data_IF_499601104086
#
_entry.id   IF_499601104086
#
_cell.length_a   1.000
_cell.length_b   1.000
_cell.length_c   1.000
_cell.angle_alpha   90.00
_cell.angle_beta   90.00
_cell.angle_gamma   90.00
#
_symmetry.space_group_name_H-M   'P 1'
#
loop_
_entity.id
_entity.type
_entity.pdbx_description
1 polymer ?
#
# COMPACT_ATOMS: atom_id res chain seq x y z
N UNK A 1 5.89 -12.59 -81.80
CA UNK A 1 6.36 -12.96 -80.54
C UNK A 1 7.22 -12.42 -79.66
N UNK A 2 7.33 -11.24 -79.22
CA UNK A 2 8.38 -11.34 -78.58
C UNK A 2 7.84 -10.77 -76.92
N UNK A 3 6.43 -10.31 -76.88
CA UNK A 3 6.22 -9.42 -75.64
C UNK A 3 5.28 -10.66 -74.86
N UNK A 4 5.26 -11.54 -74.88
CA UNK A 4 4.34 -12.62 -73.47
C UNK A 4 5.30 -13.33 -72.30
N UNK A 5 6.86 -12.80 -72.98
CA UNK A 5 7.37 -13.24 -71.80
C UNK A 5 7.78 -12.29 -71.00
N UNK A 6 7.98 -11.37 -71.14
CA UNK A 6 8.43 -9.97 -69.99
C UNK A 6 7.34 -9.33 -69.71
N UNK A 7 5.76 -9.91 -69.99
CA UNK A 7 4.83 -9.80 -69.09
C UNK A 7 4.81 -10.82 -67.63
N UNK A 8 5.15 -12.50 -67.94
CA UNK A 8 5.29 -13.29 -66.82
C UNK A 8 6.18 -13.17 -65.56
N UNK A 9 7.39 -12.25 -66.51
CA UNK A 9 8.37 -12.27 -65.29
C UNK A 9 8.13 -11.38 -64.67
N UNK A 10 7.93 -10.20 -64.81
CA UNK A 10 7.14 -8.86 -64.24
C UNK A 10 5.70 -9.10 -63.28
N UNK A 11 5.13 -10.33 -63.59
CA UNK A 11 4.16 -10.90 -62.79
C UNK A 11 4.46 -11.64 -61.39
N UNK A 12 5.68 -12.27 -61.99
CA UNK A 12 6.16 -13.29 -61.01
C UNK A 12 7.23 -12.67 -59.84
N UNK A 13 7.94 -11.80 -60.38
CA UNK A 13 8.69 -10.63 -59.64
C UNK A 13 7.33 -9.73 -58.54
N UNK A 14 6.80 -9.76 -59.16
CA UNK A 14 5.33 -8.92 -58.13
C UNK A 14 4.67 -9.28 -57.36
N UNK A 15 4.00 -10.43 -57.56
CA UNK A 15 3.95 -11.69 -56.57
C UNK A 15 4.67 -12.58 -55.66
N UNK A 16 6.24 -12.25 -56.07
CA UNK A 16 6.75 -12.44 -55.18
C UNK A 16 7.42 -11.94 -53.74
N UNK A 17 7.54 -10.53 -54.41
CA UNK A 17 7.58 -9.08 -53.34
C UNK A 17 6.34 -9.13 -52.53
N UNK A 18 5.47 -8.81 -53.05
CA UNK A 18 4.33 -8.89 -52.35
C UNK A 18 3.88 -10.68 -51.40
N UNK A 19 4.17 -11.13 -51.49
CA UNK A 19 4.34 -12.64 -50.82
C UNK A 19 5.41 -12.70 -49.43
N UNK A 20 6.47 -11.93 -49.92
CA UNK A 20 7.53 -11.75 -48.96
C UNK A 20 7.02 -10.48 -48.06
N UNK A 21 6.60 -9.26 -48.81
CA UNK A 21 6.26 -8.40 -47.75
C UNK A 21 5.03 -9.22 -46.69
N UNK A 22 3.83 -9.53 -46.79
CA UNK A 22 3.04 -10.04 -46.37
C UNK A 22 3.86 -11.02 -45.14
N UNK A 23 4.08 -12.01 -45.88
CA UNK A 23 5.00 -13.09 -44.64
C UNK A 23 5.51 -12.20 -43.67
N UNK A 24 6.64 -11.14 -44.07
CA UNK A 24 7.42 -9.99 -43.04
C UNK A 24 5.81 -9.15 -42.29
N UNK A 25 5.03 -9.13 -42.85
CA UNK A 25 4.00 -8.32 -41.82
C UNK A 25 3.08 -8.98 -41.28
N UNK A 26 3.33 -10.41 -41.62
CA UNK A 26 2.40 -11.58 -40.28
C UNK A 26 3.59 -12.03 -39.97
N UNK A 27 5.08 -12.49 -39.87
CA UNK A 27 6.07 -12.39 -38.87
C UNK A 27 5.89 -11.52 -37.97
N UNK A 28 5.92 -10.19 -38.48
CA UNK A 28 5.81 -9.17 -37.03
C UNK A 28 4.74 -9.06 -36.75
N UNK A 29 3.58 -9.34 -37.08
CA UNK A 29 2.27 -9.47 -36.52
C UNK A 29 2.13 -10.62 -35.20
N UNK A 30 3.05 -11.77 -35.57
CA UNK A 30 3.10 -12.97 -34.66
C UNK A 30 3.83 -12.97 -34.19
N UNK A 31 5.50 -11.84 -33.89
CA UNK A 31 5.78 -11.68 -33.27
C UNK A 31 5.83 -10.18 -32.06
N UNK A 32 5.34 -9.79 -32.47
CA UNK A 32 4.09 -8.86 -31.64
C UNK A 32 2.79 -9.25 -30.94
N UNK A 33 2.47 -10.28 -31.30
CA UNK A 33 1.08 -11.09 -30.64
C UNK A 33 1.72 -11.83 -29.56
N UNK A 34 3.11 -12.73 -29.71
CA UNK A 34 4.14 -13.55 -28.83
C UNK A 34 4.37 -12.45 -27.82
N UNK A 35 4.83 -11.37 -28.30
CA UNK A 35 5.50 -10.40 -27.15
C UNK A 35 4.02 -9.55 -26.76
N UNK A 36 3.17 -9.37 -26.78
CA UNK A 36 1.67 -9.19 -25.88
C UNK A 36 1.42 -10.48 -25.12
N UNK A 37 1.53 -11.72 -25.39
CA UNK A 37 1.36 -12.89 -24.15
C UNK A 37 2.06 -12.45 -22.86
N UNK A 38 2.09 -11.26 -22.58
CA UNK A 38 2.25 -10.73 -21.31
C UNK A 38 3.21 -12.08 -20.36
N UNK A 39 4.63 -11.72 -20.19
CA UNK A 39 5.06 -12.01 -19.39
C UNK A 39 3.99 -12.26 -17.94
N UNK A 40 3.79 -13.55 -17.56
CA UNK A 40 2.93 -13.86 -16.36
C UNK A 40 3.43 -13.26 -15.24
N UNK A 41 2.15 -12.24 -14.75
CA UNK A 41 2.69 -11.24 -13.76
C UNK A 41 3.13 -12.39 -12.77
N UNK A 42 4.06 -11.47 -11.76
CA UNK A 42 4.95 -12.63 -11.11
C UNK A 42 4.06 -12.89 -9.84
N UNK A 43 3.81 -13.79 -9.77
CA UNK A 43 3.17 -14.59 -8.66
C UNK A 43 3.41 -13.30 -7.02
N UNK A 44 2.86 -13.30 -6.53
CA UNK A 44 2.91 -12.88 -4.76
C UNK A 44 3.80 -13.15 -3.84
N UNK A 45 3.64 -14.71 -4.42
CA UNK A 45 5.06 -15.77 -3.29
C UNK A 45 6.22 -15.64 -4.04
N UNK A 46 6.68 -14.87 -5.10
CA UNK A 46 7.50 -14.85 -5.84
C UNK A 46 7.97 -13.70 -6.00
N UNK A 47 7.39 -12.66 -5.68
CA UNK A 47 7.79 -11.33 -5.00
C UNK A 47 8.24 -11.01 -3.66
N UNK A 48 7.44 -12.02 -3.14
CA UNK A 48 7.96 -11.95 -1.44
C UNK A 48 9.76 -12.49 -1.19
N UNK A 49 9.32 -13.94 -1.64
CA UNK A 49 10.97 -14.52 -2.46
C UNK A 49 11.70 -13.64 -2.60
N UNK A 50 11.89 -13.17 -3.85
CA UNK A 50 12.53 -11.96 -4.47
C UNK A 50 13.14 -10.80 -3.21
N UNK A 51 11.66 -10.26 -2.91
CA UNK A 51 12.08 -9.47 -1.33
C UNK A 51 11.45 -9.95 -0.31
N UNK A 52 12.32 -10.58 0.66
CA UNK A 52 11.31 -10.30 1.69
C UNK A 52 10.90 -9.71 2.78
N UNK A 53 11.02 -8.07 2.64
CA UNK A 53 10.15 -6.91 3.65
C UNK A 53 8.73 -6.85 2.94
N UNK A 54 8.34 -7.63 1.54
CA UNK A 54 6.95 -7.70 1.46
C UNK A 54 6.24 -8.48 2.39
N UNK A 55 6.63 -9.55 3.00
CA UNK A 55 6.13 -10.12 3.74
C UNK A 55 5.51 -9.34 5.26
N UNK A 56 6.51 -8.26 5.53
CA UNK A 56 5.98 -7.48 6.66
C UNK A 56 4.68 -6.81 6.89
N UNK A 57 4.35 -7.16 5.27
CA UNK A 57 2.55 -6.70 5.47
C UNK A 57 2.54 -4.98 6.04
N UNK A 58 1.69 -4.57 6.62
CA UNK A 58 1.87 -3.14 7.44
C UNK A 58 2.74 -3.08 7.99
N UNK A 59 4.30 -3.44 8.54
CA UNK A 59 5.36 -3.14 8.49
C UNK A 59 6.23 -2.84 7.54
N UNK A 60 5.77 -3.23 6.52
CA UNK A 60 6.53 -2.92 5.21
C UNK A 60 6.94 -1.70 4.95
N UNK A 61 8.29 -1.33 5.07
CA UNK A 61 9.29 0.16 5.01
C UNK A 61 8.49 0.82 3.66
N UNK A 62 8.29 1.80 3.17
CA UNK A 62 7.84 2.84 2.03
C UNK A 62 8.88 2.40 1.49
N UNK A 63 8.83 1.73 0.36
CA UNK A 63 9.24 1.45 -1.03
C UNK A 63 9.43 2.92 -1.63
N UNK A 64 10.63 2.70 -2.61
CA UNK A 64 10.75 3.91 -3.63
C UNK A 64 9.67 3.60 -4.84
N UNK A 65 8.86 4.61 -5.66
CA UNK A 65 8.04 4.48 -6.74
C UNK A 65 8.71 3.84 -7.25
N UNK A 66 8.19 3.09 -7.94
CA UNK A 66 8.83 2.02 -9.26
C UNK A 66 8.69 2.75 -10.73
N UNK A 67 7.46 4.13 -10.95
CA UNK A 67 6.88 4.49 -12.10
C UNK A 67 8.20 5.97 -11.49
N UNK A 68 8.88 6.09 -12.76
CA UNK A 68 10.09 7.48 -12.42
C UNK A 68 9.28 8.63 -13.62
N UNK A 69 8.81 7.88 -14.50
CA UNK A 69 8.21 9.01 -15.49
C UNK A 69 6.51 8.74 -15.46
N UNK A 70 5.99 9.95 -15.01
CA UNK A 70 4.23 9.80 -15.38
C UNK A 70 3.34 9.81 -16.52
N UNK A 71 2.49 9.54 -16.95
CA UNK A 71 1.66 9.75 -18.14
C UNK A 71 1.73 11.67 -18.58
N UNK A 72 2.22 11.91 -19.14
CA UNK A 72 1.97 13.70 -19.55
C UNK A 72 1.13 14.14 -19.47
N UNK A 73 -0.08 15.86 -19.13
CA UNK A 73 -0.83 15.91 -19.07
C UNK A 73 -1.62 16.11 -20.31
N UNK A 74 -2.73 15.41 -20.53
CA UNK A 74 -3.70 15.89 -22.20
C UNK A 74 -3.59 16.92 -21.96
N UNK A 75 -3.89 17.70 -23.98
CA UNK A 75 -4.37 18.45 -24.05
C UNK A 75 -3.96 20.20 -23.76
N UNK A 76 -2.69 20.06 -23.73
CA UNK A 76 -2.25 21.12 -23.11
C UNK A 76 -2.49 22.17 -21.19
N UNK A 77 -3.40 20.97 -20.53
CA UNK A 77 -3.55 21.36 -19.32
C UNK A 77 -2.50 21.34 -18.74
N UNK A 78 -2.37 21.50 -17.22
CA UNK A 78 -0.93 21.93 -16.21
C UNK A 78 -1.59 21.19 -14.83
N UNK A 79 -0.62 20.92 -14.39
CA UNK A 79 -1.35 20.13 -12.75
C UNK A 79 -1.57 21.70 -12.48
N UNK A 80 -2.54 21.60 -11.11
CA UNK A 80 -2.77 23.22 -10.25
C UNK A 80 -3.07 22.52 -9.03
N UNK A 81 -3.47 21.37 -8.50
CA UNK A 81 -4.14 21.22 -7.40
C UNK A 81 -3.42 19.78 -6.77
N UNK A 82 -3.39 19.31 -5.72
CA UNK A 82 -2.83 18.36 -5.12
C UNK A 82 -3.69 18.25 -3.66
N UNK A 83 -4.39 16.81 -3.69
CA UNK A 83 -5.48 16.08 -2.36
C UNK A 83 -4.88 15.32 -2.09
N UNK A 84 -4.15 15.08 -1.01
CA UNK A 84 -3.67 13.89 -0.24
C UNK A 84 -3.96 13.18 1.13
N UNK A 85 -3.91 12.25 0.87
CA UNK A 85 -3.74 11.78 1.98
C UNK A 85 -2.68 10.51 2.56
N UNK A 86 -2.13 10.28 3.68
CA UNK A 86 -1.28 9.82 3.54
C UNK A 86 -1.18 8.81 5.37
N UNK A 87 -0.39 7.87 5.10
CA UNK A 87 -0.18 7.10 6.16
C UNK A 87 1.20 7.36 6.97
N UNK A 88 0.96 7.43 8.58
CA UNK A 88 2.63 8.00 9.03
C UNK A 88 4.34 7.02 8.54
N UNK A 89 4.88 7.24 8.79
CA UNK A 89 5.85 6.76 8.43
C UNK A 89 6.53 5.61 9.21
N UNK A 90 7.29 4.76 9.44
CA UNK A 90 7.83 3.98 9.60
C UNK A 90 8.40 4.13 11.33
N UNK A 91 7.72 2.97 12.01
CA UNK A 91 7.87 3.16 13.55
C UNK A 91 8.14 1.80 14.21
N UNK A 92 8.32 1.88 15.89
CA UNK A 92 7.97 0.88 16.74
C UNK A 92 6.98 -0.21 16.79
N UNK A 93 6.69 -0.75 16.82
CA UNK A 93 5.24 -1.78 17.60
C UNK A 93 4.62 -0.22 18.56
N UNK A 94 3.27 -0.57 18.72
CA UNK A 94 2.61 -0.15 19.29
C UNK A 94 2.67 -0.38 20.69
N UNK A 95 2.64 -1.39 21.27
CA UNK A 95 2.38 -2.43 22.26
C UNK A 95 3.78 -3.01 23.03
N UNK A 96 4.40 -2.97 24.01
CA UNK A 96 5.75 -3.17 24.83
C UNK A 96 5.43 -5.18 24.74
N UNK A 97 4.41 -5.50 24.77
CA UNK A 97 3.49 -6.90 24.84
C UNK A 97 4.41 -7.93 23.26
N UNK A 98 4.35 -7.23 21.99
CA UNK A 98 5.13 -7.29 21.03
C UNK A 98 6.56 -8.14 21.23
N UNK A 99 7.35 -7.52 22.22
CA UNK A 99 9.07 -7.42 22.33
C UNK A 99 8.96 -8.30 23.80
N UNK A 100 8.31 -8.30 24.79
CA UNK A 100 8.31 -8.89 25.71
C UNK A 100 8.09 -10.26 25.84
N UNK A 101 6.49 -10.63 25.09
CA UNK A 101 6.77 -11.81 24.89
C UNK A 101 7.50 -12.92 24.46
N UNK A 102 7.78 -12.98 23.10
CA UNK A 102 9.05 -13.79 22.77
C UNK A 102 10.38 -13.73 23.81
N UNK A 103 10.88 -12.79 23.60
CA UNK A 103 11.47 -12.59 25.01
C UNK A 103 11.59 -12.98 26.34
N UNK A 104 10.29 -12.96 26.85
CA UNK A 104 10.03 -14.08 28.01
C UNK A 104 10.18 -15.36 27.76
N UNK A 105 9.55 -16.15 26.37
CA UNK A 105 9.19 -17.28 26.74
C UNK A 105 10.24 -17.91 25.80
N UNK A 106 11.44 -17.13 25.88
CA UNK A 106 13.07 -17.50 25.39
C UNK A 106 13.66 -17.44 26.55
N UNK A 107 13.64 -16.48 27.22
CA UNK A 107 14.25 -16.47 28.51
C UNK A 107 13.68 -17.41 29.99
N UNK A 108 12.45 -17.71 29.68
CA UNK A 108 12.24 -18.71 30.56
C UNK A 108 12.84 -20.49 30.64
N UNK A 109 12.91 -20.33 29.32
CA UNK A 109 13.34 -21.76 28.44
C UNK A 109 14.68 -21.86 28.72
N UNK A 110 15.70 -20.62 28.58
CA UNK A 110 17.29 -20.92 28.87
C UNK A 110 17.71 -21.08 30.31
N UNK A 111 16.79 -20.38 31.27
CA UNK A 111 16.92 -20.58 32.42
C UNK A 111 16.89 -22.29 32.91
N UNK A 112 15.59 -22.94 32.52
CA UNK A 112 15.72 -24.25 32.57
C UNK A 112 17.00 -25.38 31.45
N UNK A 113 17.36 -24.95 31.13
CA UNK A 113 18.72 -25.05 29.64
C UNK A 113 17.98 -25.85 28.76
N UNK A 114 16.52 -25.41 28.09
CA UNK A 114 15.57 -25.84 26.87
C UNK A 114 15.98 -25.73 25.91
N UNK A 115 16.89 -24.10 25.50
CA UNK A 115 17.38 -23.61 24.39
C UNK A 115 18.22 -24.95 23.35
N UNK A 116 18.23 -24.58 22.83
CA UNK A 116 19.62 -24.89 21.60
C UNK A 116 20.13 -24.10 21.41
N UNK A 117 21.77 -23.86 20.39
CA UNK A 117 22.34 -22.68 20.27
C UNK A 117 21.30 -21.50 19.39
N UNK A 118 21.17 -22.36 18.55
CA UNK A 118 20.02 -21.27 17.58
C UNK A 118 19.32 -20.38 18.87
N UNK A 119 18.47 -20.77 19.84
CA UNK A 119 17.41 -20.31 20.73
C UNK A 119 18.02 -19.78 21.36
N UNK A 120 19.40 -19.75 21.63
CA UNK A 120 20.23 -19.09 22.90
C UNK A 120 20.98 -17.63 22.02
N UNK A 121 21.31 -17.65 20.85
CA UNK A 121 21.06 -17.02 19.91
C UNK A 121 20.02 -15.29 19.43
N UNK A 122 18.70 -16.71 19.31
CA UNK A 122 17.69 -15.93 19.05
C UNK A 122 17.29 -15.31 20.02
N UNK A 123 17.61 -15.98 21.73
CA UNK A 123 17.18 -14.93 23.41
C UNK A 123 17.91 -13.47 23.23
N UNK A 124 19.56 -13.55 22.76
CA UNK A 124 20.55 -12.12 22.61
C UNK A 124 19.81 -11.25 21.51
N UNK A 125 19.54 -12.03 20.42
CA UNK A 125 18.72 -10.98 19.38
C UNK A 125 17.83 -10.32 20.31
N UNK A 126 16.96 -11.24 20.89
CA UNK A 126 15.58 -10.13 21.36
C UNK A 126 15.85 -9.51 22.52
N UNK A 127 16.63 -9.63 23.18
CA UNK A 127 17.07 -8.45 24.74
C UNK A 127 17.73 -7.38 23.55
N UNK A 128 18.33 -7.57 22.67
CA UNK A 128 19.34 -6.52 22.09
C UNK A 128 17.66 -5.51 21.23
N UNK A 129 17.10 -6.09 20.86
CA UNK A 129 15.86 -5.81 19.70
C UNK A 129 14.92 -4.91 21.21
N UNK A 130 14.18 -5.56 22.10
CA UNK A 130 13.76 -4.93 23.04
C UNK A 130 14.42 -4.07 23.82
N UNK A 131 15.65 -4.22 24.20
CA UNK A 131 16.11 -3.09 25.08
C UNK A 131 16.38 -1.26 23.97
N UNK A 132 16.25 -1.77 22.54
CA UNK A 132 16.03 -0.70 21.69
C UNK A 132 14.78 -0.19 21.40
N UNK A 133 13.84 -0.82 21.51
CA UNK A 133 12.41 -0.34 21.67
C UNK A 133 11.92 0.01 23.13
N UNK A 134 12.72 0.20 23.76
CA UNK A 134 11.95 0.25 25.38
C UNK A 134 11.67 1.80 25.60
N UNK A 135 10.59 2.07 25.89
CA UNK A 135 10.18 3.09 26.15
C UNK A 135 9.47 4.36 24.72
N UNK A 136 9.94 3.99 23.39
CA UNK A 136 9.58 4.39 21.83
C UNK A 136 8.56 3.46 21.81
N UNK A 137 7.84 2.78 22.30
CA UNK A 137 6.32 1.91 21.48
C UNK A 137 5.38 3.26 20.56
N UNK A 138 5.00 2.68 19.17
CA UNK A 138 4.42 3.31 18.17
C UNK A 138 5.13 4.39 18.00
N UNK A 139 6.72 5.10 18.59
CA UNK A 139 7.31 6.15 17.63
C UNK A 139 7.83 6.28 16.71
N UNK A 140 7.39 7.43 15.95
CA UNK A 140 7.79 7.64 14.30
C UNK A 140 9.38 7.45 14.78
N UNK A 141 10.29 6.36 13.55
CA UNK A 141 11.72 6.43 13.81
C UNK A 141 12.31 6.76 12.84
N UNK A 142 13.75 7.53 12.81
CA UNK A 142 14.22 8.04 11.86
C UNK A 142 14.46 7.77 10.61
N UNK A 143 13.78 6.38 10.12
CA UNK A 143 13.33 6.41 8.82
C UNK A 143 12.15 6.71 8.65
N UNK A 144 10.70 6.79 9.43
CA UNK A 144 9.80 7.14 9.30
C UNK A 144 9.67 8.93 8.95
N UNK A 145 10.72 9.54 9.54
CA UNK A 145 11.10 10.88 9.38
C UNK A 145 11.41 10.84 8.18
N UNK A 146 12.40 10.63 7.09
CA UNK A 146 12.98 10.24 5.89
C UNK A 146 12.28 10.25 4.95
N UNK A 147 10.96 9.01 5.16
CA UNK A 147 10.64 8.84 4.08
C UNK A 147 9.18 9.84 3.70
N UNK A 148 8.63 11.01 4.93
CA UNK A 148 7.89 11.90 4.64
C UNK A 148 8.73 13.09 4.10
N UNK A 149 9.73 13.20 4.60
CA UNK A 149 10.81 14.17 3.75
C UNK A 149 10.74 13.83 2.09
N UNK A 150 11.03 12.74 2.15
CA UNK A 150 11.37 12.22 0.78
C UNK A 150 10.16 12.63 -0.46
N UNK A 151 8.72 11.96 0.61
CA UNK A 151 7.85 11.97 -0.48
C UNK A 151 6.95 12.99 -0.71
N UNK A 152 7.73 14.61 0.32
CA UNK A 152 7.53 15.56 -0.51
C UNK A 152 8.29 16.31 -1.35
N UNK A 153 9.53 15.67 -1.13
CA UNK A 153 11.00 16.24 -2.14
C UNK A 153 10.01 15.65 -3.53
N UNK A 154 9.88 14.53 -3.80
CA UNK A 154 9.62 13.98 -5.45
C UNK A 154 8.26 14.89 -5.65
N UNK A 155 7.42 15.31 -4.44
CA UNK A 155 5.61 15.51 -4.60
C UNK A 155 6.30 17.23 -5.76
N UNK A 156 7.13 18.08 -5.25
CA UNK A 156 7.80 19.62 -4.81
C UNK A 156 8.19 19.31 -7.06
N UNK A 157 9.16 18.38 -6.73
CA UNK A 157 9.95 18.37 -7.67
C UNK A 157 9.29 17.58 -8.99
N UNK A 158 7.74 17.12 -8.99
CA UNK A 158 7.25 16.34 -9.85
C UNK A 158 5.88 17.14 -10.27
N UNK A 159 5.55 18.38 -9.66
CA UNK A 159 4.98 19.40 -9.67
C UNK A 159 5.05 20.55 -9.55
N UNK A 160 6.58 21.02 -10.03
CA UNK A 160 6.58 22.47 -9.86
C UNK A 160 5.56 23.49 -10.46
N UNK A 161 4.63 23.31 -10.70
CA UNK A 161 3.82 24.49 -11.92
C UNK A 161 2.56 24.89 -10.62
N UNK A 162 2.64 23.39 -9.13
CA UNK A 162 1.43 24.12 -8.45
C UNK A 162 2.60 24.04 -7.47
N UNK A 163 3.69 24.25 -7.40
CA UNK A 163 4.13 24.78 -5.99
C UNK A 163 5.20 25.80 -6.41
N UNK A 164 4.87 26.42 -7.71
CA UNK A 164 6.07 27.82 -8.16
C UNK A 164 5.24 28.84 -7.70
N UNK A 165 6.21 30.14 -6.73
CA UNK A 165 5.92 31.05 -6.19
C UNK A 165 4.98 31.26 -4.92
N UNK A 166 4.18 31.58 -4.71
CA UNK A 166 3.25 32.06 -3.60
C UNK A 166 2.28 30.88 -3.28
N UNK A 167 2.69 30.06 -2.95
CA UNK A 167 1.50 29.09 -2.59
C UNK A 167 0.97 28.60 -1.41
N UNK A 168 -0.38 28.11 -1.24
CA UNK A 168 -1.03 27.86 0.10
C UNK A 168 -1.23 26.51 0.02
N UNK A 169 -0.21 25.79 1.65
CA UNK A 169 -0.76 24.35 1.21
C UNK A 169 -0.98 24.23 3.20
N UNK A 170 -2.60 23.47 3.42
CA UNK A 170 -3.33 23.27 4.31
C UNK A 170 -3.09 21.39 4.71
N UNK A 171 -2.24 21.38 5.79
CA UNK A 171 -1.76 20.54 5.99
C UNK A 171 -2.83 19.99 7.16
N UNK A 172 -3.14 18.76 7.39
CA UNK A 172 -4.37 17.93 8.81
C UNK A 172 -3.81 16.40 9.03
N UNK A 173 -3.38 16.50 10.75
CA UNK A 173 -3.62 15.33 11.32
C UNK A 173 -3.83 14.35 11.83
N UNK A 174 -4.17 13.54 12.29
CA UNK A 174 -5.20 12.63 12.78
C UNK A 174 -4.30 12.95 14.24
N UNK A 175 -5.05 13.12 15.75
CA UNK A 175 -4.33 13.24 17.15
C UNK A 175 -3.67 12.25 17.55
N UNK A 176 -2.41 11.38 16.72
CA UNK A 176 -2.02 10.60 16.79
C UNK A 176 -0.37 11.12 16.61
N UNK A 177 0.16 11.45 18.13
CA UNK A 177 1.71 11.55 17.35
C UNK A 177 2.41 11.33 16.72
N UNK A 178 2.60 10.02 16.10
CA UNK A 178 3.32 9.63 14.85
C UNK A 178 2.95 10.14 13.83
N UNK A 179 1.68 10.48 13.66
CA UNK A 179 1.30 11.26 12.41
C UNK A 179 0.90 12.33 12.42
N UNK A 180 1.50 13.65 13.67
CA UNK A 180 1.54 14.96 13.93
C UNK A 180 3.08 15.01 13.42
N UNK A 181 4.03 13.80 14.29
CA UNK A 181 5.41 13.93 13.97
C UNK A 181 5.68 13.68 12.13
N UNK A 182 4.95 13.04 11.53
CA UNK A 182 5.20 12.67 9.99
C UNK A 182 4.61 14.06 9.31
N UNK A 183 3.40 14.25 9.48
CA UNK A 183 3.04 15.87 8.89
C UNK A 183 4.05 16.71 9.68
N UNK A 184 4.89 16.73 10.49
CA UNK A 184 6.15 18.19 10.65
C UNK A 184 6.86 17.82 9.74
N UNK A 185 7.55 16.64 9.57
CA UNK A 185 8.50 16.42 9.28
C UNK A 185 8.28 16.57 7.42
N UNK A 186 6.98 16.21 7.09
CA UNK A 186 6.29 16.37 5.51
C UNK A 186 6.29 18.45 5.83
N UNK A 187 6.02 19.13 6.45
CA UNK A 187 5.88 20.26 6.60
C UNK A 187 7.24 21.32 6.65
N UNK A 188 8.45 20.56 7.34
CA UNK A 188 9.28 21.27 7.50
C UNK A 188 10.56 21.23 6.11
N UNK A 189 10.34 19.90 5.38
CA UNK A 189 10.83 19.76 4.16
C UNK A 189 10.16 20.70 3.23
N UNK A 190 9.03 21.16 3.18
CA UNK A 190 8.09 21.82 2.20
C UNK A 190 9.06 22.85 2.34
N UNK A 191 8.99 23.51 3.49
CA UNK A 191 9.22 25.05 3.99
C UNK A 191 10.74 25.00 3.50
N UNK A 192 11.78 24.33 3.64
CA UNK A 192 12.87 24.12 3.21
C UNK A 192 12.94 24.64 2.28
N UNK A 193 11.65 23.89 0.96
CA UNK A 193 12.33 23.74 -0.28
C UNK A 193 11.87 25.17 -1.51
N UNK A 194 10.18 25.60 -0.36
CA UNK A 194 9.14 26.91 -0.67
C UNK A 194 9.08 28.28 0.36
N UNK A 195 10.46 28.50 0.49
CA UNK A 195 10.13 29.44 2.02
C UNK A 195 9.25 30.75 1.72
N UNK A 196 8.39 30.98 0.79
CA UNK A 196 7.72 31.63 -0.18
C UNK A 196 6.14 31.42 0.36
N UNK A 197 5.66 29.57 1.01
CA UNK A 197 4.72 29.13 0.97
C UNK A 197 3.89 29.67 1.79
N UNK A 198 2.46 29.60 2.37
CA UNK A 198 2.13 29.85 2.89
C UNK A 198 1.52 28.11 3.60
N UNK A 199 1.83 27.89 4.90
CA UNK A 199 1.74 26.49 5.56
C UNK A 199 1.02 26.70 6.57
N UNK A 200 -0.59 26.18 6.84
CA UNK A 200 -1.08 25.83 7.63
C UNK A 200 -1.39 24.68 7.81
N UNK A 201 -1.16 24.47 9.20
CA UNK A 201 -0.82 22.85 9.66
C UNK A 201 -1.25 22.61 11.20
N UNK A 202 -2.10 21.81 11.25
CA UNK A 202 -3.50 21.50 12.47
C UNK A 202 -3.35 19.81 12.74
N UNK A 203 -3.92 19.51 14.01
CA UNK A 203 -4.40 18.23 14.14
C UNK A 203 -5.26 18.45 15.32
N UNK A 204 -6.74 18.42 15.30
CA UNK A 204 -7.51 18.98 16.31
C UNK A 204 -8.69 17.84 16.13
N UNK A 205 -9.23 17.07 16.98
CA UNK A 205 -10.58 16.49 17.31
C UNK A 205 -11.54 16.77 16.68
N UNK A 206 -11.87 18.03 16.16
CA UNK A 206 -12.83 18.29 15.28
C UNK A 206 -12.92 17.92 13.59
N UNK A 207 -11.52 17.56 13.28
CA UNK A 207 -11.29 16.85 12.05
C UNK A 207 -11.54 15.14 12.35
N UNK A 208 -11.04 15.07 13.53
CA UNK A 208 -11.01 13.27 13.87
C UNK A 208 -12.32 12.85 12.93
N UNK A 209 -13.56 13.36 12.80
CA UNK A 209 -14.73 12.50 12.24
C UNK A 209 -14.77 12.39 10.80
N UNK A 210 -13.44 13.03 9.90
CA UNK A 210 -12.89 12.60 8.62
C UNK A 210 -11.86 11.77 8.10
N UNK A 211 -10.84 12.53 8.91
CA UNK A 211 -9.54 11.72 9.46
C UNK A 211 -9.94 10.40 9.45
N UNK A 212 -10.10 10.10 10.92
CA UNK A 212 -9.84 8.69 11.53
C UNK A 212 -11.79 8.43 12.37
N UNK A 213 -12.77 8.30 11.25
CA UNK A 213 -13.95 8.21 11.89
C UNK A 213 -13.94 7.25 12.63
N UNK A 214 -14.81 7.16 13.52
CA UNK A 214 -14.84 5.93 14.61
C UNK A 214 -16.67 5.29 14.03
N UNK A 215 -16.45 4.47 13.00
CA UNK A 215 -17.85 3.93 13.40
C UNK A 215 -17.96 2.43 14.11
N UNK A 216 -18.73 2.72 15.00
CA UNK A 216 -19.18 1.87 16.38
C UNK A 216 -19.64 0.22 15.10
N UNK A 217 -21.06 0.87 14.53
CA UNK A 217 -21.67 -0.25 13.86
C UNK A 217 -20.28 -1.58 12.90
N UNK A 218 -19.56 -0.92 12.38
CA UNK A 218 -18.70 -1.30 11.40
C UNK A 218 -17.37 -1.90 12.09
N UNK A 219 -17.17 -1.23 13.10
CA UNK A 219 -16.04 -1.77 13.66
C UNK A 219 -16.57 -3.10 14.59
N UNK A 220 -17.40 -3.27 15.04
CA UNK A 220 -18.59 -4.67 15.62
C UNK A 220 -18.24 -5.47 14.54
N UNK A 221 -18.72 -5.70 13.55
CA UNK A 221 -19.00 -6.27 12.47
C UNK A 221 -17.55 -7.12 11.73
N UNK A 222 -16.27 -6.05 11.82
CA UNK A 222 -14.86 -6.38 11.39
C UNK A 222 -14.63 -7.94 11.78
N UNK A 223 -14.55 -8.26 13.12
CA UNK A 223 -14.55 -9.78 13.59
C UNK A 223 -15.37 -10.19 14.67
N UNK A 224 -17.13 -9.73 14.08
CA UNK A 224 -17.73 -11.04 14.49
C UNK A 224 -17.53 -12.36 15.29
N UNK A 225 -17.88 -13.27 15.86
CA UNK A 225 -18.22 -14.02 16.38
C UNK A 225 -18.17 -15.13 14.47
N UNK A 226 -19.13 -14.81 13.56
CA UNK A 226 -19.12 -15.91 12.92
C UNK A 226 -17.87 -15.62 11.69
N UNK A 227 -17.30 -13.92 11.61
CA UNK A 227 -16.77 -13.71 11.04
C UNK A 227 -15.01 -14.22 11.44
N UNK A 228 -14.95 -14.74 12.68
CA UNK A 228 -13.49 -14.93 13.30
C UNK A 228 -13.43 -16.25 13.32
N UNK A 229 -14.55 -17.25 13.43
CA UNK A 229 -14.83 -18.74 13.04
C UNK A 229 -14.42 -18.82 11.92
N UNK A 230 -14.89 -18.35 10.67
CA UNK A 230 -14.34 -18.20 9.18
C UNK A 230 -12.99 -17.91 8.88
N UNK A 231 -12.14 -16.79 9.95
CA UNK A 231 -10.44 -16.59 9.78
C UNK A 231 -9.59 -17.75 10.20
N UNK A 232 -10.51 -18.11 11.68
CA UNK A 232 -9.77 -19.43 12.21
C UNK A 232 -9.28 -20.75 11.42
N UNK A 233 -10.89 -20.86 10.76
CA UNK A 233 -10.57 -22.14 9.84
C UNK A 233 -9.98 -22.09 8.69
N UNK A 234 -9.67 -20.67 8.18
CA UNK A 234 -8.60 -20.37 7.26
C UNK A 234 -7.18 -20.45 7.70
N UNK A 235 -6.84 -20.17 8.75
CA UNK A 235 -5.82 -20.35 9.68
C UNK A 235 -4.86 -21.70 9.55
N UNK A 236 -5.55 -22.29 10.21
CA UNK A 236 -5.75 -23.70 10.46
C UNK A 236 -4.89 -24.60 9.68
N UNK A 237 -4.63 -24.03 8.04
CA UNK A 237 -3.82 -24.88 7.11
C UNK A 237 -2.87 -24.26 7.16
N UNK A 238 -2.36 -23.13 8.09
CA UNK A 238 -1.01 -22.18 8.07
C UNK A 238 -0.25 -22.43 9.69
N UNK A 239 -0.80 -23.01 10.19
CA UNK A 239 -0.59 -23.52 11.93
C UNK A 239 0.73 -24.15 12.35
N UNK A 240 1.24 -24.93 10.99
CA UNK A 240 2.38 -25.97 11.35
C UNK A 240 3.67 -25.20 11.61
N UNK A 241 4.22 -24.88 13.68
CA UNK A 241 4.98 -23.99 13.88
C UNK A 241 6.33 -25.27 14.59
N UNK A 242 6.03 -26.46 14.10
CA UNK A 242 6.65 -27.68 14.43
C UNK A 242 8.42 -27.45 13.87
N UNK A 243 8.45 -27.24 13.23
CA UNK A 243 10.44 -27.22 12.69
C UNK A 243 10.68 -26.11 13.55
N UNK A 244 9.69 -24.61 13.17
CA UNK A 244 10.24 -23.67 14.02
C UNK A 244 10.63 -23.56 15.28
N UNK A 245 9.79 -24.70 16.25
CA UNK A 245 9.98 -25.02 17.62
C UNK A 245 11.57 -25.73 17.76
N UNK A 246 11.66 -26.66 17.07
CA UNK A 246 12.33 -27.54 16.91
C UNK A 246 14.04 -27.13 16.77
N UNK A 247 13.92 -26.31 16.33
CA UNK A 247 14.82 -25.56 15.63
C UNK A 247 15.74 -24.24 16.99
N UNK A 248 14.70 -24.28 17.64
CA UNK A 248 15.07 -23.13 19.13
C UNK A 248 15.15 -23.91 20.65
N UNK A 249 14.49 -24.90 20.57
CA UNK A 249 13.91 -25.71 21.54
C UNK A 249 14.43 -27.56 21.60
N UNK A 250 15.44 -27.33 22.27
CA UNK A 250 16.26 -28.88 22.64
C UNK A 250 15.24 -29.90 23.30
N UNK A 251 14.00 -30.08 23.96
CA UNK A 251 13.13 -30.55 24.33
C UNK A 251 11.78 -30.11 23.76
N UNK A 252 11.15 -31.78 23.13
CA UNK A 252 9.82 -31.97 22.74
C UNK A 252 8.94 -32.11 24.00
N UNK A 253 8.96 -32.44 25.12
CA UNK A 253 7.92 -32.22 26.24
C UNK A 253 8.00 -31.15 26.20
N UNK A 254 9.45 -30.11 26.63
CA UNK A 254 9.07 -28.42 27.23
C UNK A 254 8.18 -28.11 25.86
N UNK A 255 8.25 -28.03 25.37
CA UNK A 255 7.47 -27.41 24.07
C UNK A 255 5.87 -27.45 23.84
N UNK A 256 5.66 -29.21 23.73
CA UNK A 256 4.24 -29.76 24.30
C UNK A 256 3.85 -29.13 25.31
N UNK A 257 4.36 -29.19 26.62
CA UNK A 257 3.83 -28.85 27.90
C UNK A 257 3.80 -27.04 27.88
N UNK A 258 4.63 -26.09 27.63
CA UNK A 258 5.14 -24.71 27.98
C UNK A 258 5.11 -23.88 27.53
N UNK A 259 5.43 -24.44 25.89
CA UNK A 259 6.07 -23.12 24.88
C UNK A 259 4.52 -23.24 23.86
N UNK A 260 3.72 -22.06 23.78
CA UNK A 260 2.48 -21.55 23.02
C UNK A 260 2.90 -21.55 21.78
N UNK A 261 3.40 -22.31 20.68
CA UNK A 261 4.18 -22.14 19.84
C UNK A 261 3.36 -21.38 18.74
N UNK A 262 2.37 -21.12 18.41
CA UNK A 262 1.56 -20.09 17.26
C UNK A 262 1.59 -18.88 17.81
N UNK A 263 1.09 -18.68 19.45
CA UNK A 263 1.86 -17.30 19.93
C UNK A 263 3.38 -16.85 20.07
N UNK A 264 4.25 -18.05 20.13
CA UNK A 264 5.94 -17.27 20.01
C UNK A 264 6.18 -17.28 18.58
N UNK A 265 5.73 -18.17 17.32
CA UNK A 265 5.76 -17.87 15.96
C UNK A 265 5.21 -16.42 15.29
N UNK A 266 3.82 -15.92 15.68
CA UNK A 266 3.27 -14.57 15.56
C UNK A 266 4.51 -13.66 16.19
N UNK A 267 5.10 -13.64 17.55
CA UNK A 267 5.56 -12.55 18.07
C UNK A 267 6.80 -12.31 17.32
N UNK A 268 7.49 -13.51 16.77
CA UNK A 268 9.08 -13.76 16.62
C UNK A 268 8.58 -12.84 14.96
N UNK A 269 7.48 -13.30 13.80
CA UNK A 269 7.16 -12.72 13.08
C UNK A 269 7.19 -11.40 13.25
N UNK A 270 6.45 -10.82 13.69
CA UNK A 270 6.06 -9.45 13.92
C UNK A 270 7.23 -8.56 14.35
N UNK A 271 8.24 -9.31 15.22
CA UNK A 271 9.50 -8.53 15.61
C UNK A 271 10.40 -8.47 14.02
N UNK A 272 10.60 -9.55 13.51
CA UNK A 272 11.35 -10.09 12.05
C UNK A 272 10.88 -8.62 11.40
N UNK A 273 9.07 -8.51 11.10
CA UNK A 273 9.12 -7.26 10.44
C UNK A 273 9.27 -6.46 10.59
N UNK A 274 9.13 -5.79 11.39
CA UNK A 274 9.27 -4.61 11.84
C UNK A 274 11.06 -3.88 12.12
N UNK A 275 11.89 -4.67 12.17
CA UNK A 275 13.54 -4.36 12.12
C UNK A 275 13.92 -3.64 10.62
N UNK A 276 12.99 -3.60 9.88
CA UNK A 276 13.18 -2.86 8.69
C UNK A 276 12.90 -1.45 8.83
N UNK A 277 12.20 -1.22 10.26
CA UNK A 277 11.84 0.23 10.43
C UNK A 277 13.08 1.11 11.11
N UNK A 278 13.28 0.01 12.04
CA UNK A 278 14.63 0.92 12.91
C UNK A 278 16.35 0.58 12.09
N UNK A 279 16.98 1.20 12.89
CA UNK A 279 18.23 1.37 13.00
C UNK A 279 19.41 0.18 12.81
N UNK A 280 18.76 -1.38 13.72
CA UNK A 280 19.27 -2.29 13.49
C UNK A 280 19.09 -3.55 12.79
N UNK A 281 17.96 -3.40 11.24
CA UNK A 281 18.31 -3.67 10.51
C UNK A 281 19.37 -4.18 9.78
N UNK A 282 20.55 -3.25 9.68
CA UNK A 282 21.77 -3.10 9.51
C UNK A 282 22.54 -4.14 10.09
N UNK A 283 22.53 -4.29 11.13
CA UNK A 283 22.66 -5.34 12.22
C UNK A 283 22.56 -6.75 12.45
N UNK A 284 21.53 -7.15 12.08
CA UNK A 284 20.64 -8.28 12.72
C UNK A 284 19.25 -8.72 11.74
N UNK A 285 18.77 -9.63 11.44
CA UNK A 285 17.70 -9.66 11.41
C UNK A 285 16.80 -11.12 11.95
N UNK A 286 15.78 -11.29 11.87
CA UNK A 286 14.99 -12.73 12.59
C UNK A 286 14.28 -13.00 11.64
N UNK A 287 14.23 -12.88 9.88
CA UNK A 287 13.98 -14.07 9.36
C UNK A 287 14.66 -15.08 8.99
N UNK A 288 15.54 -15.12 9.25
CA UNK A 288 16.50 -16.14 9.12
C UNK A 288 16.12 -17.89 10.13
N UNK A 289 15.07 -16.74 10.73
CA UNK A 289 14.71 -18.28 11.65
C UNK A 289 13.44 -19.28 10.80
N UNK A 290 13.19 -18.65 9.96
CA UNK A 290 12.05 -18.90 8.82
C UNK A 290 12.85 -19.53 7.33
N UNK A 291 11.48 -20.62 6.99
CA UNK A 291 11.55 -20.76 5.59
C UNK A 291 11.12 -20.17 4.93
N UNK A 292 11.49 -20.01 3.58
CA UNK A 292 10.58 -19.08 2.50
C UNK A 292 8.85 -19.65 2.93
N UNK A 293 8.52 -20.77 3.08
CA UNK A 293 7.34 -21.27 3.12
C UNK A 293 6.65 -20.63 4.21
N UNK A 294 7.43 -20.72 5.43
CA UNK A 294 6.82 -20.16 6.22
C UNK A 294 6.65 -18.82 6.75
N UNK A 295 7.57 -18.01 5.87
CA UNK A 295 7.51 -16.16 5.77
C UNK A 295 6.00 -16.62 4.70
N UNK A 296 6.15 -17.01 3.81
CA UNK A 296 4.94 -16.38 3.37
C UNK A 296 3.45 -17.21 3.42
N UNK A 297 3.49 -18.26 4.24
CA UNK A 297 2.28 -18.65 5.49
C UNK A 297 1.84 -17.41 6.39
N UNK A 298 2.73 -17.03 7.36
CA UNK A 298 2.76 -15.94 8.23
C UNK A 298 2.31 -14.77 7.72
N UNK A 299 2.78 -14.17 6.23
CA UNK A 299 2.28 -12.83 5.56
C UNK A 299 0.73 -13.31 4.89
N UNK A 300 0.53 -14.92 4.78
CA UNK A 300 -0.85 -14.88 4.08
C UNK A 300 -1.89 -15.02 5.06
N UNK A 301 -1.73 -15.59 6.39
CA UNK A 301 -2.70 -14.87 7.58
C UNK A 301 -2.96 -14.00 7.53
N UNK A 302 -1.84 -12.61 7.60
CA UNK A 302 -2.24 -11.50 7.94
C UNK A 302 -2.67 -10.40 6.65
N UNK A 303 -2.29 -10.69 5.31
CA UNK A 303 -3.14 -10.63 4.38
C UNK A 303 -4.58 -10.63 4.59
N UNK A 304 -4.95 -11.86 4.89
CA UNK A 304 -6.51 -11.96 5.02
C UNK A 304 -6.91 -11.59 6.19
N UNK A 305 -6.49 -11.33 7.10
CA UNK A 305 -6.72 -10.24 8.31
C UNK A 305 -6.89 -8.89 7.59
N UNK A 306 -5.97 -8.48 7.10
CA UNK A 306 -6.66 -6.86 6.54
C UNK A 306 -7.51 -6.58 5.89
N UNK A 307 -6.71 -7.80 4.72
CA UNK A 307 -8.66 -7.78 3.82
C UNK A 307 -10.05 -8.68 4.27
N UNK A 308 -10.23 -9.21 5.58
CA UNK A 308 -11.49 -8.90 6.32
C UNK A 308 -11.75 -7.84 6.93
N UNK A 309 -10.91 -6.97 7.66
CA UNK A 309 -10.78 -6.23 8.75
C UNK A 309 -11.39 -4.74 7.92
N UNK A 310 -11.06 -4.45 6.86
CA UNK A 310 -10.84 -3.05 6.34
C UNK A 310 -10.87 -3.25 4.78
N UNK A 311 -11.04 -4.60 3.94
CA UNK A 311 -11.63 -4.75 2.78
C UNK A 311 -12.92 -4.93 2.43
N UNK A 312 -13.46 -5.09 0.90
CA UNK A 312 -14.46 -5.46 0.92
C UNK A 312 -14.81 -6.62 0.79
N UNK A 313 -14.50 -7.53 2.16
CA UNK A 313 -15.01 -8.42 2.38
C UNK A 313 -16.41 -9.07 3.07
N UNK A 314 -17.16 -10.15 1.75
CA UNK A 314 -18.35 -10.37 1.93
C UNK A 314 -18.68 -11.36 3.82
N UNK A 315 -17.62 -11.79 3.96
CA UNK A 315 -17.35 -12.60 5.29
C UNK A 315 -18.24 -11.88 6.35
N UNK A 316 -17.69 -10.57 6.54
CA UNK A 316 -18.14 -9.11 7.44
C UNK A 316 -18.93 -8.56 6.72
N UNK A 317 -20.02 -9.01 5.79
CA UNK A 317 -20.90 -7.83 5.17
C UNK A 317 -20.64 -7.01 3.91
N UNK A 318 -18.63 -6.87 3.98
CA UNK A 318 -18.81 -6.23 2.80
C UNK A 318 -18.71 -4.25 2.98
N UNK A 319 -19.24 -4.25 3.94
CA UNK A 319 -19.18 -2.66 4.34
C UNK A 319 -18.14 -1.84 4.80
N UNK A 320 -17.18 -2.40 5.33
CA UNK A 320 -15.91 -2.00 5.48
C UNK A 320 -15.16 -0.92 4.84
N UNK A 321 -15.33 -0.57 3.81
CA UNK A 321 -14.60 0.56 2.89
C UNK A 321 -15.40 1.90 3.45
N UNK A 322 -17.04 1.68 3.69
CA UNK A 322 -17.75 2.81 4.03
C UNK A 322 -17.17 3.54 5.32
N UNK A 323 -16.39 3.26 5.83
CA UNK A 323 -15.54 3.41 7.42
C UNK A 323 -15.27 4.87 6.82
N UNK A 324 -14.97 5.05 5.58
CA UNK A 324 -14.36 6.46 5.10
C UNK A 324 -15.19 7.13 4.08
N UNK A 325 -16.41 6.80 4.59
CA UNK A 325 -17.62 7.96 4.04
C UNK A 325 -17.68 9.32 3.83
N UNK A 326 -17.26 9.61 5.16
CA UNK A 326 -17.22 11.07 5.39
C UNK A 326 -16.00 11.57 4.96
N UNK A 327 -14.59 10.92 4.77
CA UNK A 327 -13.41 11.25 4.52
C UNK A 327 -13.51 11.62 2.97
N UNK A 328 -14.13 10.84 2.09
CA UNK A 328 -14.28 10.52 0.54
C UNK A 328 -15.03 11.69 0.24
N UNK A 329 -16.35 11.87 1.21
CA UNK A 329 -16.66 13.02 0.94
C UNK A 329 -16.39 14.82 1.27
N UNK A 330 -15.35 14.88 2.41
CA UNK A 330 -14.64 15.35 2.49
C UNK A 330 -13.49 15.94 1.40
N UNK A 331 -13.03 15.16 0.80
CA UNK A 331 -12.27 15.09 -0.07
C UNK A 331 -12.64 16.12 -1.63
N UNK A 332 -14.06 15.24 -1.68
CA UNK A 332 -14.88 15.51 -3.04
C UNK A 332 -15.31 17.27 -2.99
N UNK A 333 -15.95 17.86 -1.52
CA UNK A 333 -16.29 18.68 -1.03
C UNK A 333 -14.88 20.01 -1.12
N UNK A 334 -13.35 19.66 -0.52
CA UNK A 334 -12.65 20.07 -0.55
C UNK A 334 -12.25 20.43 -1.81
N UNK A 335 -12.20 19.90 -2.94
CA UNK A 335 -11.48 19.76 -4.09
C UNK A 335 -12.58 20.44 -5.07
N UNK A 336 -13.99 20.64 -5.24
CA UNK A 336 -14.75 21.30 -5.53
C UNK A 336 -14.77 23.18 -5.05
N UNK A 337 -14.03 22.94 -4.07
CA UNK A 337 -14.01 24.68 -3.37
C UNK A 337 -12.38 24.99 -4.17
N UNK A 338 -11.64 24.15 -4.00
CA UNK A 338 -10.36 24.56 -4.39
C UNK A 338 -10.34 24.83 -6.14
N UNK A 339 -10.97 23.80 -7.13
CA UNK A 339 -11.04 24.08 -8.21
C UNK A 339 -11.35 25.59 -8.56
N UNK A 340 -12.54 26.27 -8.26
CA UNK A 340 -13.03 26.89 -7.91
C UNK A 340 -11.69 28.54 -7.66
N UNK A 341 -10.30 28.49 -6.82
CA UNK A 341 -9.31 29.44 -6.84
C UNK A 341 -8.72 29.16 -7.85
N UNK A 342 -7.92 30.66 -8.13
CA UNK A 342 -6.81 31.01 -9.45
C UNK A 342 -5.44 30.07 -8.64
N UNK A 343 -5.28 30.12 -7.45
CA UNK A 343 -3.50 29.15 -6.87
C UNK A 343 -4.25 28.09 -5.70
N UNK A 344 -4.88 27.48 -5.88
CA UNK A 344 -5.37 26.09 -4.81
C UNK A 344 -4.11 26.03 -3.85
N UNK A 345 -3.11 25.60 -4.93
CA UNK A 345 -1.86 24.60 -3.65
C UNK A 345 -2.14 23.25 -3.71
N UNK A 346 -2.15 23.15 -2.42
CA UNK A 346 -2.07 21.42 -2.04
C UNK A 346 -2.75 21.23 -0.50
N UNK A 347 -3.69 20.17 -0.52
CA UNK A 347 -4.24 19.76 0.48
C UNK A 347 -3.75 18.49 1.21
N UNK A 348 -3.17 18.71 2.22
CA UNK A 348 -2.83 17.37 2.93
C UNK A 348 -2.66 16.75 3.92
N UNK A 349 -3.12 15.24 4.40
CA UNK A 349 -3.80 14.87 5.09
C UNK A 349 -2.85 13.96 5.86
N UNK A 350 -2.67 13.57 7.14
CA UNK A 350 -1.56 12.09 7.91
C UNK A 350 -2.64 11.37 8.69
N UNK A 351 -2.73 10.31 8.48
CA UNK A 351 -2.96 9.23 9.13
C UNK A 351 -2.66 7.58 8.78
N UNK A 352 -3.51 6.97 8.98
CA UNK A 352 -3.35 5.70 9.17
C UNK A 352 -3.73 4.86 7.97
N UNK A 353 -3.09 3.55 8.15
CA UNK A 353 -3.58 2.37 7.46
C UNK A 353 -5.16 2.15 7.80
N UNK A 354 -5.52 1.70 8.44
CA UNK A 354 -7.31 1.78 9.07
C UNK A 354 -7.76 2.60 8.37
N UNK A 355 -7.14 4.04 7.70
CA UNK A 355 -8.16 4.89 6.82
C UNK A 355 -7.83 4.56 5.12
N UNK A 356 -6.09 4.40 4.82
CA UNK A 356 -5.84 4.75 3.53
C UNK A 356 -6.84 3.06 3.34
N UNK A 357 -6.42 2.30 3.61
CA UNK A 357 -7.02 0.78 2.95
C UNK A 357 -8.34 0.57 2.68
N UNK A 358 -9.32 0.98 3.36
CA UNK A 358 -10.68 0.88 3.08
C UNK A 358 -11.33 2.35 2.13
N UNK A 359 -10.45 3.40 1.90
CA UNK A 359 -10.67 4.33 1.14
C UNK A 359 -9.93 3.94 -0.26
N UNK A 360 -9.02 3.14 -0.34
CA UNK A 360 -8.17 2.64 -1.59
C UNK A 360 -9.47 1.42 -1.99
N UNK A 361 -10.13 0.63 -1.16
CA UNK A 361 -10.93 -0.30 -1.48
C UNK A 361 -12.26 0.51 -1.96
N UNK A 362 -13.07 1.71 -1.42
CA UNK A 362 -14.12 2.54 -1.61
C UNK A 362 -14.43 2.88 -2.92
N UNK A 363 -12.92 3.80 -3.21
CA UNK A 363 -12.80 4.03 -4.62
C UNK A 363 -12.35 2.63 -5.39
N UNK A 364 -12.05 1.66 -5.16
CA UNK A 364 -12.35 0.63 -6.20
C UNK A 364 -10.76 0.25 -6.74
N UNK A 365 -9.34 1.37 -6.66
CA UNK A 365 -8.41 1.36 -6.90
C UNK A 365 -7.79 0.19 -7.43
N UNK A 366 -7.87 0.18 -8.96
CA UNK A 366 -7.39 -1.31 -9.17
C UNK A 366 -8.41 -2.26 -8.79
N UNK A 367 -7.80 -3.43 -8.74
CA UNK A 367 -8.59 -4.73 -8.03
C UNK A 367 -8.68 -4.90 -6.73
N UNK A 368 -8.05 -3.55 -6.07
CA UNK A 368 -8.27 -3.44 -4.54
C UNK A 368 -9.76 -3.52 -3.81
N UNK A 369 -10.62 -3.09 -4.88
CA UNK A 369 -11.89 -3.20 -4.41
C UNK A 369 -12.58 -4.40 -4.44
N UNK A 370 -12.12 -5.81 -4.63
CA UNK A 370 -12.07 -6.78 -4.63
C UNK A 370 -13.03 -7.94 -3.80
N UNK A 371 -14.16 -8.23 -3.97
CA UNK A 371 -15.23 -8.63 -3.07
C UNK A 371 -14.83 -10.32 -3.04
N UNK A 372 -14.89 -11.11 -1.90
CA UNK A 372 -14.63 -12.36 -2.76
C UNK A 372 -14.73 -12.73 -1.02
N UNK A 373 -15.45 -14.54 -1.12
CA UNK A 373 -15.34 -15.23 0.54
C UNK A 373 -14.49 -15.91 0.23
N UNK A 374 -13.34 -16.40 -1.00
CA UNK A 374 -12.73 -17.34 -1.02
C UNK A 374 -11.23 -16.41 -0.39
N UNK A 375 -10.67 -16.67 0.85
CA UNK A 375 -9.69 -16.26 1.34
C UNK A 375 -8.00 -16.49 0.70
N UNK A 376 -8.34 -18.03 -0.27
CA UNK A 376 -7.78 -18.94 -0.78
C UNK A 376 -7.60 -18.04 -1.82
N UNK A 377 -7.82 -17.45 -2.68
CA UNK A 377 -7.86 -16.72 -3.82
C UNK A 377 -7.06 -15.29 -3.70
N UNK A 378 -6.95 -14.51 -2.82
CA UNK A 378 -6.83 -13.32 -2.57
C UNK A 378 -5.35 -12.61 -3.32
N UNK A 379 -3.91 -13.83 -3.25
CA UNK A 379 -2.63 -13.72 -3.50
C UNK A 379 -2.69 -13.91 -5.14
N UNK A 380 -3.16 -14.84 -5.03
CA UNK A 380 -3.44 -15.41 -6.64
C UNK A 380 -4.65 -14.15 -7.86
N UNK A 381 -5.20 -13.59 -7.14
CA UNK A 381 -6.12 -12.32 -7.60
C UNK A 381 -5.17 -11.20 -7.65
N UNK A 382 -4.15 -10.92 -7.25
CA UNK A 382 -3.22 -9.59 -6.87
C UNK A 382 -3.41 -8.98 -5.73
N UNK A 383 -4.40 -9.60 -4.64
CA UNK A 383 -4.64 -8.65 -3.71
C UNK A 383 -3.54 -8.88 -2.63
N UNK A 384 -2.66 -8.03 -2.72
CA UNK A 384 -1.47 -7.66 -1.25
C UNK A 384 -1.33 -6.65 -0.47
N UNK A 385 -1.62 -6.68 0.55
CA UNK A 385 -1.57 -5.39 1.71
C UNK A 385 -0.42 -4.35 1.78
N UNK A 386 0.59 -5.27 1.27
CA UNK A 386 1.76 -4.55 1.40
C UNK A 386 2.04 -3.52 -0.14
N UNK A 387 1.19 -3.78 -1.00
CA UNK A 387 0.98 -3.33 -2.13
C UNK A 387 0.31 -1.88 -1.96
N UNK A 388 -0.90 -1.68 -1.31
CA UNK A 388 -2.00 -1.14 -0.81
C UNK A 388 -1.43 0.14 0.22
N UNK A 389 -0.82 -0.33 1.41
CA UNK A 389 -0.24 0.62 2.58
C UNK A 389 0.54 0.31 3.51
N UNK A 390 1.87 0.43 2.19
CA UNK A 390 3.31 0.38 3.40
C UNK A 390 3.56 1.30 4.09
N UNK A 391 4.75 1.23 5.14
CA UNK A 391 5.11 2.58 6.05
C UNK A 391 4.66 4.06 5.00
N UNK A 392 4.13 5.09 5.48
CA UNK A 392 4.40 5.94 4.76
C UNK A 392 3.46 5.93 3.42
N UNK A 393 2.68 5.24 3.23
CA UNK A 393 1.44 5.13 2.15
C UNK A 393 0.94 6.14 1.83
N UNK A 394 1.04 6.47 0.62
CA UNK A 394 0.14 7.70 0.26
C UNK A 394 -1.08 7.22 -1.07
N UNK A 395 -2.37 8.30 -1.00
CA UNK A 395 -3.00 8.39 -1.98
C UNK A 395 -2.74 10.05 -2.56
N UNK A 396 -3.06 10.15 -4.12
CA UNK A 396 -2.83 11.69 -4.57
C UNK A 396 -3.84 11.54 -5.14
N UNK A 397 -4.30 12.73 -5.33
CA UNK A 397 -5.10 13.24 -6.42
C UNK A 397 -4.63 14.36 -7.08
N UNK A 398 -3.85 14.17 -8.07
CA UNK A 398 -3.77 14.95 -8.71
C UNK A 398 -4.52 15.87 -9.94
N UNK A 399 -4.65 17.26 -9.98
CA UNK A 399 -5.52 18.02 -11.00
C UNK A 399 -5.08 18.89 -11.92
N UNK A 400 -5.91 18.89 -12.67
CA UNK A 400 -5.28 19.24 -14.31
C UNK A 400 -6.10 20.29 -15.31
N UNK A 401 -5.93 21.35 -15.66
CA UNK A 401 -6.69 22.48 -16.35
C UNK A 401 -6.08 23.46 -17.03
N UNK A 402 -6.44 23.76 -17.83
CA UNK A 402 -5.72 24.64 -19.01
C UNK A 402 -5.85 26.28 -18.40
N UNK A 403 -6.65 26.84 -17.96
CA UNK A 403 -6.60 28.05 -17.06
C UNK A 403 -7.72 27.88 -16.06
N UNK A 404 -7.65 29.23 -14.88
CA UNK A 404 -8.17 29.08 -13.99
C UNK A 404 -10.13 29.29 -14.40
N UNK A 405 -10.51 28.88 -15.81
CA UNK A 405 -11.78 29.42 -16.23
C UNK A 405 -12.05 27.90 -17.20
N UNK A 406 -11.16 27.38 -17.13
CA UNK A 406 -11.63 25.94 -18.01
C UNK A 406 -12.42 25.06 -16.76
N UNK A 407 -13.67 24.65 -17.28
CA UNK A 407 -14.68 23.84 -16.43
C UNK A 407 -14.35 22.62 -16.64
N UNK A 408 -13.69 22.02 -18.03
CA UNK A 408 -13.36 20.23 -18.14
C UNK A 408 -12.12 20.29 -17.14
N UNK A 409 -12.15 19.99 -15.68
CA UNK A 409 -11.05 19.54 -14.78
C UNK A 409 -11.24 18.02 -14.77
N UNK A 410 -9.75 17.90 -15.32
CA UNK A 410 -8.66 16.80 -15.23
C UNK A 410 -8.43 16.34 -13.87
N UNK A 411 -8.51 15.55 -13.70
CA UNK A 411 -7.83 14.66 -12.14
C UNK A 411 -6.75 13.39 -13.21
N UNK A 412 -5.66 12.57 -12.17
CA UNK A 412 -5.34 11.37 -12.12
C UNK A 412 -5.18 10.76 -10.50
N UNK A 413 -5.14 9.89 -10.37
CA UNK A 413 -5.04 9.35 -9.11
C UNK A 413 -3.44 8.59 -9.04
N UNK A 414 -2.41 8.61 -7.91
CA UNK A 414 -1.36 8.22 -7.79
C UNK A 414 -1.40 7.12 -6.20
N UNK A 415 -1.40 5.70 -6.22
CA UNK A 415 -0.88 4.73 -4.99
C UNK A 415 0.57 4.83 -4.53
N UNK A 416 0.95 5.57 -3.73
CA UNK A 416 2.44 5.61 -2.99
C UNK A 416 2.76 5.57 -4.71
N UNK A 417 2.94 6.84 -5.02
CA UNK A 417 3.79 7.84 -5.99
C UNK A 417 3.32 7.18 -7.52
N UNK A 418 2.89 6.17 -7.55
CA UNK A 418 2.75 5.43 -8.74
C UNK A 418 0.82 5.49 -9.29
N UNK A 419 1.03 5.74 -10.79
CA UNK A 419 -0.05 5.95 -11.12
C UNK A 419 -1.27 4.93 -11.46
N UNK A 420 -2.53 4.56 -10.98
CA UNK A 420 -3.81 4.08 -10.93
C UNK A 420 -4.70 4.18 -11.68
N UNK A 421 -5.91 3.66 -11.89
CA UNK A 421 -7.02 3.21 -12.42
C UNK A 421 -7.77 3.14 -11.71
N UNK A 422 -9.41 4.23 -11.81
CA UNK A 422 -10.46 4.10 -11.31
C UNK A 422 -11.36 3.10 -12.03
N UNK A 423 -12.43 2.51 -11.35
CA UNK A 423 -13.69 2.17 -12.15
C UNK A 423 -14.57 3.02 -13.01
N UNK A 424 -13.90 4.49 -13.54
CA UNK A 424 -14.26 5.39 -14.48
C UNK A 424 -13.57 5.14 -15.81
N UNK A 425 -14.33 5.65 -17.18
CA UNK A 425 -14.39 5.93 -17.84
C UNK A 425 -13.37 7.20 -17.93
N UNK A 426 -11.98 6.64 -18.21
CA UNK A 426 -10.85 7.45 -18.60
C UNK A 426 -11.16 8.42 -20.19
N UNK A 427 -10.42 9.65 -19.94
CA UNK A 427 -10.26 10.29 -21.29
C UNK A 427 -9.21 9.66 -22.26
N UNK A 428 -8.36 9.72 -21.22
CA UNK A 428 -6.81 9.43 -21.95
C UNK A 428 -5.87 8.19 -21.00
N UNK A 429 -5.57 7.50 -20.95
CA UNK A 429 -5.24 6.46 -19.71
C UNK A 429 -5.61 6.65 -18.60
N UNK A 430 -5.04 7.31 -17.95
CA UNK A 430 -4.95 7.57 -15.89
C UNK A 430 -5.78 8.78 -15.84
N UNK A 431 -6.57 9.23 -17.09
CA UNK A 431 -6.94 10.66 -16.49
C UNK A 431 -8.54 10.72 -16.73
N UNK A 432 -9.21 11.45 -15.60
CA UNK A 432 -10.68 11.18 -15.48
C UNK A 432 -11.22 13.10 -15.41
N UNK A 433 -12.30 12.46 -16.24
CA UNK A 433 -12.97 14.12 -15.85
C UNK A 433 -13.85 14.32 -14.04
N UNK A 434 -13.03 15.44 -13.46
CA UNK A 434 -13.66 15.61 -12.13
C UNK A 434 -15.35 15.47 -12.02
N UNK A 435 -15.91 15.87 -12.64
CA UNK A 435 -17.01 15.84 -13.05
C UNK A 435 -17.97 14.06 -12.68
N UNK A 436 -17.36 13.55 -13.75
CA UNK A 436 -17.52 11.85 -13.07
C UNK A 436 -17.41 11.07 -12.10
N UNK A 437 -15.86 11.44 -11.73
CA UNK A 437 -15.40 11.32 -10.09
C UNK A 437 -16.59 11.55 -9.24
N UNK A 438 -17.08 12.76 -9.18
CA UNK A 438 -18.02 13.36 -8.29
C UNK A 438 -19.26 12.48 -8.49
N UNK A 439 -19.88 12.62 -9.69
CA UNK A 439 -21.44 12.51 -9.88
C UNK A 439 -21.10 10.76 -9.30
N UNK A 440 -20.43 9.81 -9.60
CA UNK A 440 -20.18 8.52 -9.36
C UNK A 440 -19.76 8.03 -8.14
N UNK A 441 -19.13 8.80 -7.19
CA UNK A 441 -18.78 8.47 -5.60
C UNK A 441 -19.69 9.46 -4.84
N UNK A 442 -20.29 10.40 -5.31
CA UNK A 442 -21.56 10.74 -4.34
C UNK A 442 -23.10 10.22 -4.19
N UNK A 443 -23.62 9.13 -5.55
CA UNK A 443 -24.15 8.44 -5.54
C UNK A 443 -23.94 7.50 -4.79
N UNK A 444 -22.72 6.77 -5.20
CA UNK A 444 -22.32 5.39 -4.64
C UNK A 444 -22.54 5.92 -2.33
N UNK A 445 -22.04 6.67 -2.35
CA UNK A 445 -21.50 7.50 -1.08
C UNK A 445 -23.41 7.55 -0.67
N UNK A 446 -24.83 8.50 -1.36
CA UNK A 446 -25.40 8.76 -0.88
C UNK A 446 -26.77 7.11 -1.03
N UNK A 447 -26.16 6.34 -1.90
CA UNK A 447 -26.88 5.21 -1.87
C UNK A 447 -26.48 4.32 -0.70
N UNK A 448 -25.55 4.24 0.55
CA UNK A 448 -25.13 3.70 1.64
C UNK A 448 -26.16 4.25 2.67
N UNK A 449 -27.06 3.74 3.02
CA UNK A 449 -27.98 3.44 4.59
C UNK A 449 -27.41 3.18 5.39
N UNK A 450 -27.33 4.06 6.73
CA UNK A 450 -26.91 3.70 7.77
C UNK A 450 -28.55 2.94 8.59
N UNK A 451 -28.52 1.29 8.11
CA UNK A 451 -29.47 0.29 9.30
C UNK A 451 -28.97 -0.02 10.48
#
# INVERSE_FOLDING_TARGET
MYNSLQIYDFFSIFAHKFTKNLMRKILILVTLTFYAIGLPAQSIREEIQKNIRCSASNYMAYPNPQQHELTPAPGGKKPFYISHYGRHGSRYHNLPATYDIPYQTMAAADSLGKLTPLGADVLHRLELIRRDAKDHWGELTELGARQHREIIKRMVRRYPEIFRGRVTVDARSTMSTRCILSMEYAMMQLAEMLPTAQIHHNATFRDMYYLNQQDKRLFAMKMDSATRVRYFEFTKNYEDNSRLMKSLFNDTAYINNKVDAGKLNYFLFKVASNLQSTHLNNAMTLYDLFTDEEIYRNWKKENAWWYICYGNCPINGGLQPYTQRNLLRRIIEQADSCISLKKPGAQLRFGHETVLLPLVCLLEVEDYGLSTDNLESLDRRGWANYRIFPMGANLQLVFYRQSPADEDVLFKVLLNENEVHLPLKSVEDVYYHWSDFRKYYLSKLDAYVEQ
#
